data_IF_263478943635
#
_entry.id   IF_263478943635
#
_cell.length_a   1.000
_cell.length_b   1.000
_cell.length_c   1.000
_cell.angle_alpha   90.00
_cell.angle_beta   90.00
_cell.angle_gamma   90.00
#
_symmetry.space_group_name_H-M   'P 1'
#
loop_
_entity.id
_entity.type
_entity.pdbx_description
1 polymer ?
#
# COMPACT_ATOMS: atom_id res chain seq x y z
N UNK A 1 3.07 3.23 -9.64
CA UNK A 1 2.41 3.72 -9.68
C UNK A 1 1.91 4.88 -10.84
N UNK A 2 3.07 6.01 -10.60
CA UNK A 2 3.55 6.92 -11.44
C UNK A 2 3.61 6.77 -13.33
N UNK A 3 4.36 5.53 -12.74
CA UNK A 3 4.66 5.18 -14.60
C UNK A 3 3.40 4.75 -14.98
N UNK A 4 2.23 4.58 -14.20
CA UNK A 4 0.86 3.73 -14.50
C UNK A 4 -0.16 4.57 -14.56
N UNK A 5 0.11 5.92 -14.26
CA UNK A 5 -0.66 7.05 -14.23
C UNK A 5 -1.65 7.00 -13.39
N UNK A 6 -1.54 6.19 -12.42
CA UNK A 6 -2.45 5.67 -11.21
C UNK A 6 -2.50 6.82 -10.38
N UNK A 7 -3.98 7.53 -9.72
CA UNK A 7 -3.50 8.57 -8.86
C UNK A 7 -3.70 7.78 -7.34
N UNK A 8 -2.82 8.49 -6.54
CA UNK A 8 -2.28 6.89 -4.96
C UNK A 8 -2.15 8.57 -4.35
N UNK A 9 -2.31 8.53 -3.29
CA UNK A 9 -2.19 9.17 -1.81
C UNK A 9 -0.68 9.07 -0.90
N UNK A 10 0.40 9.45 -1.07
CA UNK A 10 1.46 9.24 -0.12
C UNK A 10 1.05 9.82 1.39
N UNK A 11 1.15 8.93 2.02
CA UNK A 11 1.16 9.32 3.48
C UNK A 11 2.50 8.86 4.10
N UNK A 12 3.09 10.16 4.55
CA UNK A 12 4.22 10.25 5.17
C UNK A 12 3.49 9.78 6.51
N UNK A 13 4.48 8.20 6.97
CA UNK A 13 4.53 8.02 8.45
C UNK A 13 5.55 7.68 8.84
N UNK A 14 6.15 8.89 8.71
CA UNK A 14 7.73 8.40 10.06
C UNK A 14 7.44 7.25 11.03
N UNK A 15 8.67 7.17 11.55
CA UNK A 15 9.14 6.81 12.93
C UNK A 15 8.31 7.44 14.15
N UNK A 16 7.25 6.83 14.52
CA UNK A 16 6.16 7.66 15.55
C UNK A 16 5.19 8.38 15.64
N UNK A 17 4.82 8.95 14.43
CA UNK A 17 4.05 9.20 14.07
C UNK A 17 2.52 8.30 14.30
N UNK A 18 1.41 8.86 14.45
CA UNK A 18 0.11 8.77 14.35
C UNK A 18 -0.20 7.72 13.14
N UNK A 19 0.26 8.47 11.59
CA UNK A 19 0.07 7.87 10.19
C UNK A 19 0.74 6.33 10.76
N UNK A 20 1.88 6.57 11.46
CA UNK A 20 2.60 4.77 11.41
C UNK A 20 2.02 3.96 12.44
N UNK A 21 1.32 4.73 13.43
CA UNK A 21 0.10 3.50 13.98
C UNK A 21 -0.93 3.15 13.78
N UNK A 22 -1.86 3.92 12.22
CA UNK A 22 -2.68 3.96 12.00
C UNK A 22 -2.40 2.50 11.53
N UNK A 23 -1.50 2.97 10.07
CA UNK A 23 -0.82 2.03 9.08
C UNK A 23 -0.59 0.53 9.73
N UNK A 24 -0.07 0.38 11.02
CA UNK A 24 0.31 -0.29 11.85
C UNK A 24 -1.43 -1.51 11.84
N UNK A 25 -1.90 -0.42 12.34
CA UNK A 25 -3.17 -1.39 13.16
C UNK A 25 -3.90 -1.87 11.51
N UNK A 26 -4.11 -0.66 10.84
CA UNK A 26 -4.85 -1.87 9.21
C UNK A 26 -3.83 -2.49 8.88
N UNK A 27 -2.62 -2.58 8.85
CA UNK A 27 -2.28 -3.83 7.96
C UNK A 27 -2.27 -5.02 9.43
N UNK A 28 -2.47 -4.98 10.34
CA UNK A 28 -2.93 -6.26 11.52
C UNK A 28 -1.24 -6.35 12.16
N UNK A 29 -1.03 -5.26 12.46
CA UNK A 29 0.35 -5.41 12.96
C UNK A 29 1.73 -5.34 12.31
N UNK A 30 1.61 -4.98 11.25
CA UNK A 30 2.89 -5.30 10.59
C UNK A 30 3.73 -3.90 10.44
N UNK A 31 5.03 -3.72 10.75
CA UNK A 31 5.78 -2.51 11.36
C UNK A 31 6.69 -2.11 9.80
N UNK A 32 7.26 -3.06 8.98
CA UNK A 32 7.81 -3.07 7.81
C UNK A 32 7.07 -2.08 6.88
N UNK A 33 7.99 -1.46 6.38
CA UNK A 33 7.70 0.24 5.27
C UNK A 33 8.57 -0.61 4.15
N UNK A 34 8.20 0.21 3.01
CA UNK A 34 6.36 0.99 2.89
C UNK A 34 5.30 0.02 2.96
N UNK A 35 3.93 0.43 3.39
CA UNK A 35 2.80 -0.35 3.69
C UNK A 35 2.13 0.29 2.62
N UNK A 36 1.40 -0.73 1.71
CA UNK A 36 0.29 0.06 0.70
C UNK A 36 -1.08 -1.14 0.93
N UNK A 37 -1.67 -0.08 0.89
CA UNK A 37 -3.26 -0.05 0.89
C UNK A 37 -4.08 0.55 -0.79
N UNK A 38 -4.60 -0.75 -1.55
CA UNK A 38 -5.29 -0.36 -2.18
C UNK A 38 -7.34 -0.45 -1.83
N UNK A 39 -7.58 0.52 -2.00
CA UNK A 39 -9.23 0.27 -1.01
C UNK A 39 -9.39 -0.23 0.05
N UNK A 40 -8.50 0.64 0.76
CA UNK A 40 -8.52 0.37 2.67
C UNK A 40 -7.91 -1.44 2.43
N UNK A 41 -7.66 -2.01 1.64
CA UNK A 41 -7.16 -3.11 1.96
C UNK A 41 -5.76 -3.22 2.09
N UNK A 42 -5.16 -3.61 3.35
CA UNK A 42 -3.46 -3.93 3.21
C UNK A 42 -3.19 -4.91 1.87
N UNK A 43 -2.01 -4.03 1.18
CA UNK A 43 -1.24 -5.56 0.42
C UNK A 43 -0.49 -5.55 1.06
N UNK A 44 0.37 -4.84 1.84
CA UNK A 44 1.77 -5.21 2.50
C UNK A 44 2.76 -4.50 1.91
N UNK A 45 3.92 -4.87 1.19
CA UNK A 45 5.86 -4.36 0.71
C UNK A 45 5.40 -3.92 -0.38
N UNK A 46 6.28 -3.37 -0.37
CA UNK A 46 6.66 -3.26 -2.32
C UNK A 46 6.88 -4.38 -2.74
N UNK A 47 7.46 -5.15 -2.06
CA UNK A 47 6.98 -6.88 -3.09
C UNK A 47 5.98 -7.33 -3.40
N UNK A 48 5.00 -6.95 -2.36
CA UNK A 48 3.27 -7.45 -2.63
C UNK A 48 3.17 -6.63 -3.47
N UNK A 49 3.15 -5.57 -3.92
CA UNK A 49 2.51 -5.05 -4.82
C UNK A 49 3.03 -5.37 -6.57
N UNK A 50 4.23 -5.65 -6.27
CA UNK A 50 5.31 -6.13 -7.44
C UNK A 50 4.62 -7.74 -7.79
N UNK A 51 4.34 -8.11 -7.10
CA UNK A 51 3.55 -9.33 -7.27
C UNK A 51 2.62 -9.35 -8.10
N UNK A 52 1.22 -8.11 -7.15
CA UNK A 52 0.02 -8.20 -7.85
C UNK A 52 -0.34 -7.83 -9.33
N UNK A 53 0.68 -6.77 -9.50
CA UNK A 53 1.02 -5.85 -10.46
C UNK A 53 1.87 -7.20 -11.80
N UNK A 54 2.78 -8.29 -11.53
CA UNK A 54 3.18 -9.33 -12.11
C UNK A 54 1.80 -11.15 -12.36
N UNK A 55 1.00 -10.57 -11.42
CA UNK A 55 0.07 -11.50 -11.75
C UNK A 55 -1.13 -10.85 -12.44
N UNK A 56 -1.08 -9.75 -12.97
CA UNK A 56 -2.53 -8.71 -13.59
C UNK A 56 -3.07 -8.66 -12.48
N UNK A 57 -3.28 -9.00 -11.29
CA UNK A 57 -4.20 -8.90 -10.27
C UNK A 57 -4.26 -7.08 -9.65
N UNK A 58 -2.94 -6.31 -10.27
CA UNK A 58 -3.44 -5.10 -9.97
C UNK A 58 -4.20 -3.94 -10.69
N UNK A 59 -4.52 -4.11 -11.21
CA UNK A 59 -5.17 -3.83 -12.87
C UNK A 59 -6.65 -3.66 -12.29
N UNK A 60 -7.55 -4.73 -11.89
CA UNK A 60 -9.02 -4.52 -11.23
C UNK A 60 -8.71 -4.13 -9.71
N UNK A 61 -7.75 -4.41 -8.96
CA UNK A 61 -7.86 -3.36 -7.96
C UNK A 61 -7.75 -1.88 -7.86
N UNK A 62 -7.15 -1.25 -9.15
CA UNK A 62 -6.89 -0.22 -9.43
C UNK A 62 -7.97 0.39 -10.04
N UNK A 63 -8.83 -0.55 -10.78
CA UNK A 63 -10.17 0.10 -11.81
C UNK A 63 -11.01 0.14 -11.37
N UNK A 64 -11.16 -0.26 -9.49
CA UNK A 64 -12.31 -0.63 -8.96
C UNK A 64 -12.81 1.24 -8.39
#
# INVERSE_FOLDING_TARGET
MREKGVPFTEIDAPRGSAARREAIERSGGSTTVPQIFIDGQSIGGCDELLELERTGRLDPLLAA
#
